data_IF_623114776772
#
_entry.id   IF_623114776772
#
_cell.length_a   1.000
_cell.length_b   1.000
_cell.length_c   1.000
_cell.angle_alpha   90.00
_cell.angle_beta   90.00
_cell.angle_gamma   90.00
#
_symmetry.space_group_name_H-M   'P 1'
#
loop_
_entity.id
_entity.type
_entity.pdbx_description
1 polymer ?
#
# COMPACT_ATOMS: atom_id res chain seq x y z
N UNK A 1 28.19 4.01 -6.74
CA UNK A 1 27.54 4.95 -7.60
C UNK A 1 26.62 5.51 -6.61
N UNK A 2 26.69 6.75 -6.15
CA UNK A 2 25.65 7.74 -4.94
C UNK A 2 24.22 7.33 -5.11
N UNK A 3 23.52 6.70 -4.36
CA UNK A 3 22.20 6.86 -4.20
C UNK A 3 21.50 8.61 -4.93
N UNK A 4 20.23 8.40 -3.87
CA UNK A 4 19.74 9.75 -4.07
C UNK A 4 18.89 10.54 -4.81
N UNK A 5 17.61 9.84 -5.26
CA UNK A 5 16.39 10.95 -6.07
C UNK A 5 15.07 10.66 -5.69
N UNK A 6 15.01 9.28 -5.04
CA UNK A 6 13.71 8.92 -3.94
C UNK A 6 13.57 9.66 -3.35
N UNK A 7 13.08 11.32 -3.71
CA UNK A 7 12.84 12.23 -2.75
C UNK A 7 11.30 11.81 -1.61
N UNK A 8 11.33 12.06 -0.69
CA UNK A 8 10.29 11.66 0.31
C UNK A 8 8.38 11.48 -0.73
N UNK A 9 8.65 12.52 -1.37
CA UNK A 9 7.28 12.88 -2.44
C UNK A 9 6.93 11.45 -3.14
N UNK A 10 8.17 11.52 -3.28
CA UNK A 10 7.85 10.02 -4.27
C UNK A 10 7.72 8.59 -3.98
N UNK A 11 8.05 8.44 -2.50
CA UNK A 11 7.85 7.48 -1.35
C UNK A 11 6.97 7.33 -1.12
N UNK A 12 6.22 8.44 -0.72
CA UNK A 12 4.72 8.58 -0.21
C UNK A 12 3.30 8.24 -1.32
N UNK A 13 4.18 8.60 -2.72
CA UNK A 13 3.39 8.27 -3.60
C UNK A 13 3.09 7.15 -4.03
N UNK A 14 4.30 6.08 -4.11
CA UNK A 14 4.65 4.39 -4.53
C UNK A 14 3.75 3.84 -3.45
N UNK A 15 4.67 4.06 -2.61
CA UNK A 15 3.81 3.21 -1.23
C UNK A 15 1.85 3.61 -1.28
N UNK A 16 1.29 4.58 -1.25
CA UNK A 16 0.16 4.79 -1.64
C UNK A 16 -0.30 4.22 -2.39
N UNK A 17 -0.15 3.78 -3.64
CA UNK A 17 -0.31 3.13 -5.11
C UNK A 17 -0.56 1.47 -4.52
N UNK A 18 0.76 1.10 -3.57
CA UNK A 18 0.63 -0.23 -3.09
C UNK A 18 -0.15 -0.51 -2.21
N UNK A 19 -0.92 0.84 -1.52
CA UNK A 19 -1.72 0.58 -0.13
C UNK A 19 -3.08 0.20 -1.27
N UNK A 20 -3.45 1.22 -2.29
CA UNK A 20 -4.65 0.94 -3.27
C UNK A 20 -4.42 -0.42 -4.28
N UNK A 21 -3.65 -0.67 -4.53
CA UNK A 21 -3.87 -1.88 -4.80
C UNK A 21 -3.71 -3.17 -3.59
N UNK A 22 -3.21 -2.91 -3.08
CA UNK A 22 -3.80 -3.65 -1.58
C UNK A 22 -5.20 -4.28 -1.21
N UNK A 23 -5.51 -2.55 -1.24
CA UNK A 23 -7.05 -2.88 -0.80
C UNK A 23 -8.29 -3.37 -1.93
N UNK A 24 -7.46 -3.14 -3.35
CA UNK A 24 -8.39 -3.84 -4.31
C UNK A 24 -8.35 -4.71 -4.34
N UNK A 25 -7.24 -5.43 -3.99
CA UNK A 25 -6.62 -7.16 -4.04
C UNK A 25 -7.29 -7.95 -3.02
N UNK A 26 -7.51 -6.91 -1.81
CA UNK A 26 -8.58 -7.31 -0.56
C UNK A 26 -9.75 -7.68 -0.87
N UNK A 27 -10.31 -6.62 -1.49
CA UNK A 27 -11.86 -6.59 -1.70
C UNK A 27 -12.24 -7.63 -3.25
N UNK A 28 -11.44 -7.68 -3.66
CA UNK A 28 -11.77 -9.16 -4.47
C UNK A 28 -11.85 -10.84 -4.11
N UNK A 29 -10.33 -10.66 -3.18
CA UNK A 29 -10.07 -11.79 -2.73
C UNK A 29 -11.19 -12.46 -1.53
N UNK A 30 -11.93 -11.25 -1.32
CA UNK A 30 -12.47 -11.45 0.03
C UNK A 30 -13.89 -11.54 -0.27
N UNK A 31 -14.55 -11.50 -1.57
CA UNK A 31 -15.36 -12.13 -2.06
C UNK A 31 -15.81 -13.27 -2.83
N UNK A 32 -14.48 -14.10 -2.74
CA UNK A 32 -14.29 -15.52 -3.02
C UNK A 32 -13.38 -16.35 -1.91
N UNK A 33 -12.91 -16.06 -1.44
CA UNK A 33 -12.47 -16.33 -0.06
C UNK A 33 -12.91 -15.85 1.53
N UNK A 34 -12.51 -17.02 2.71
CA UNK A 34 -12.45 -15.98 4.01
C UNK A 34 -11.55 -14.69 4.04
N UNK A 35 -11.72 -14.32 4.98
CA UNK A 35 -11.18 -12.81 5.25
C UNK A 35 -9.58 -13.29 5.49
N UNK A 36 -9.44 -14.37 6.49
CA UNK A 36 -8.27 -14.82 6.32
C UNK A 36 -7.24 -15.08 5.58
N UNK A 37 -7.71 -15.99 4.55
CA UNK A 37 -7.06 -16.48 2.88
C UNK A 37 -7.10 -15.45 2.59
N UNK A 38 -8.18 -14.19 2.69
CA UNK A 38 -7.87 -13.16 1.26
C UNK A 38 -6.88 -12.26 1.86
N UNK A 39 -6.91 -11.69 3.00
CA UNK A 39 -5.57 -11.11 3.72
C UNK A 39 -4.05 -11.51 3.27
N UNK A 40 -4.33 -13.23 3.58
CA UNK A 40 -3.14 -13.74 3.60
C UNK A 40 -2.50 -13.74 2.25
N UNK A 41 -3.97 -13.93 1.05
CA UNK A 41 -3.23 -14.29 -0.62
C UNK A 41 -2.82 -12.49 -0.66
N UNK A 42 -2.82 -11.39 -0.31
CA UNK A 42 -2.60 -10.22 -0.10
C UNK A 42 -1.01 -9.46 0.13
N UNK A 43 -0.89 -10.47 1.18
CA UNK A 43 0.38 -10.13 2.14
C UNK A 43 1.44 -11.32 0.97
N UNK A 44 0.75 -12.74 0.53
CA UNK A 44 1.68 -13.22 -0.32
C UNK A 44 2.40 -12.50 -1.72
N UNK A 45 1.24 -12.06 -1.99
CA UNK A 45 1.40 -10.92 -3.35
C UNK A 45 2.32 -9.64 -3.21
N UNK A 46 1.99 -9.69 -1.91
CA UNK A 46 3.21 -8.29 -1.25
C UNK A 46 4.42 -8.85 -1.42
N UNK A 47 4.45 -10.29 -1.03
CA UNK A 47 6.25 -10.56 -0.76
C UNK A 47 7.27 -11.14 -2.11
N UNK A 48 5.29 -11.20 -2.88
CA UNK A 48 6.22 -11.89 -4.34
C UNK A 48 6.55 -10.76 -5.12
N UNK A 49 5.62 -9.67 -5.08
CA UNK A 49 6.08 -8.25 -5.30
C UNK A 49 7.37 -7.72 -5.19
N UNK A 50 7.59 -7.75 -3.50
CA UNK A 50 9.10 -7.59 -2.85
C UNK A 50 10.25 -8.33 -3.29
N UNK A 51 10.00 -9.49 -4.16
CA UNK A 51 11.05 -10.18 -4.39
C UNK A 51 11.38 -10.16 -5.60
N UNK A 52 10.55 -10.55 -6.63
CA UNK A 52 10.90 -10.15 -7.85
C UNK A 52 11.10 -9.13 -8.75
N UNK A 53 10.02 -7.84 -7.63
CA UNK A 53 9.79 -6.14 -8.48
C UNK A 53 11.87 -5.39 -7.83
N UNK A 54 11.92 -5.06 -9.53
CA UNK A 54 13.50 -4.21 -9.18
C UNK A 54 13.55 -2.94 -9.75
N UNK A 55 13.65 -2.04 -7.83
CA UNK A 55 14.03 -1.12 -8.03
C UNK A 55 13.63 -0.57 -6.47
N UNK A 56 13.63 0.60 -6.30
CA UNK A 56 13.09 0.95 -4.87
C UNK A 56 11.67 1.79 -4.95
N UNK A 57 11.18 1.75 -6.17
CA UNK A 57 9.27 2.16 -6.19
C UNK A 57 8.93 0.57 -5.82
N UNK A 58 9.22 -0.38 -6.79
CA UNK A 58 8.70 -1.70 -6.33
C UNK A 58 9.06 -2.11 -4.74
N UNK A 59 9.76 -1.81 -4.40
CA UNK A 59 9.87 -2.18 -3.17
C UNK A 59 9.30 -1.54 -2.31
N UNK A 60 8.50 -0.17 -2.65
CA UNK A 60 7.92 0.84 -1.74
C UNK A 60 6.49 0.25 -1.94
N UNK A 61 5.91 0.33 -3.39
CA UNK A 61 4.63 -0.16 -3.45
C UNK A 61 4.10 -1.94 -2.59
N UNK A 62 5.77 -2.59 -2.75
CA UNK A 62 5.02 -4.06 -2.21
C UNK A 62 5.06 -3.30 -0.58
N UNK A 63 5.71 -2.80 0.20
CA UNK A 63 5.10 -2.53 1.79
C UNK A 63 3.90 -1.97 1.91
N UNK A 64 3.21 -0.89 0.53
CA UNK A 64 2.13 -0.76 0.67
C UNK A 64 1.04 -1.77 0.80
N UNK A 65 0.96 -2.87 -0.11
CA UNK A 65 0.32 -3.59 -0.27
C UNK A 65 0.48 -5.03 1.18
N UNK A 66 2.08 -4.50 1.67
CA UNK A 66 2.04 -5.59 2.60
C UNK A 66 1.33 -4.98 3.87
N UNK A 67 1.23 -3.75 4.32
CA UNK A 67 0.79 -2.95 5.10
C UNK A 67 -1.03 -3.61 5.24
N UNK A 68 -1.58 -3.34 3.53
CA UNK A 68 -3.20 -3.90 3.73
C UNK A 68 -3.25 -5.24 4.38
N UNK A 69 -2.52 -6.30 3.38
CA UNK A 69 -2.59 -7.55 3.87
C UNK A 69 -2.05 -7.81 5.34
N UNK A 70 -1.37 -7.47 6.24
CA UNK A 70 -0.59 -7.52 7.26
C UNK A 70 -2.10 -6.92 8.79
N UNK A 71 -2.63 -5.91 8.09
CA UNK A 71 -3.84 -5.18 8.97
C UNK A 71 -4.93 -6.19 8.58
N UNK A 72 -5.45 -6.83 7.48
CA UNK A 72 -6.36 -7.53 7.31
C UNK A 72 -5.67 -8.56 7.83
N UNK A 73 -4.75 -9.23 7.98
CA UNK A 73 -4.80 -10.67 9.16
C UNK A 73 -5.32 -10.20 10.40
N UNK A 74 -4.33 -8.81 10.91
CA UNK A 74 -4.56 -8.03 12.05
C UNK A 74 -6.10 -8.45 12.66
N UNK A 75 -7.02 -7.76 11.89
CA UNK A 75 -8.18 -8.14 11.81
C UNK A 75 -8.85 -9.62 11.55
N UNK A 76 -8.78 -9.84 10.87
CA UNK A 76 -9.13 -11.78 10.38
C UNK A 76 -8.68 -12.48 11.98
N UNK A 77 -7.81 -11.67 12.82
CA UNK A 77 -7.84 -12.87 13.92
C UNK A 77 -8.57 -12.16 15.11
N UNK A 78 -9.21 -13.74 15.86
CA UNK A 78 -10.28 -12.95 16.69
C UNK A 78 -9.83 -12.14 17.90
N UNK A 79 -10.30 -10.98 18.23
CA UNK A 79 -10.26 -10.20 19.83
C UNK A 79 -8.44 -9.37 19.40
N UNK A 80 -8.16 -9.49 18.44
CA UNK A 80 -7.11 -8.44 17.82
C UNK A 80 -7.60 -7.22 16.81
N UNK A 81 -8.30 -7.93 16.29
CA UNK A 81 -8.85 -5.96 15.34
C UNK A 81 -9.79 -5.52 16.08
N UNK A 82 -9.68 -4.16 15.15
CA UNK A 82 -10.94 -3.20 15.56
C UNK A 82 -12.04 -3.70 15.40
N UNK A 83 -12.36 -5.09 14.09
CA UNK A 83 -13.47 -5.54 13.55
C UNK A 83 -14.36 -5.13 12.81
N UNK A 84 -13.37 -4.40 11.57
CA UNK A 84 -13.87 -4.21 10.50
C UNK A 84 -13.80 -4.80 9.33
N UNK A 85 -15.29 -5.24 8.65
CA UNK A 85 -15.42 -5.99 7.59
C UNK A 85 -14.61 -5.50 6.91
N UNK A 86 -13.82 -6.85 5.78
CA UNK A 86 -12.98 -6.74 4.44
C UNK A 86 -13.06 -5.55 3.42
N UNK A 87 -14.73 -5.50 3.53
CA UNK A 87 -14.94 -4.15 2.76
C UNK A 87 -14.61 -3.07 3.14
N UNK A 88 -15.11 -2.82 4.35
CA UNK A 88 -15.20 -1.64 5.41
C UNK A 88 -12.98 -1.32 5.07
N UNK A 89 -12.51 -2.12 5.41
CA UNK A 89 -10.67 -1.39 5.63
C UNK A 89 -10.02 -1.83 4.34
N UNK A 90 -10.88 -2.43 2.74
CA UNK A 90 -10.70 -2.04 1.93
C UNK A 90 -10.72 -1.06 1.19
N UNK A 91 -11.98 -0.74 1.99
CA UNK A 91 -12.68 1.33 1.40
C UNK A 91 -11.45 2.04 2.15
N UNK A 92 -11.30 2.04 3.40
CA UNK A 92 -10.34 2.66 3.89
C UNK A 92 -8.67 2.95 3.39
N UNK A 93 -8.22 1.72 2.98
CA UNK A 93 -7.01 1.46 2.62
C UNK A 93 -6.62 2.68 1.04
N UNK A 94 -7.79 2.09 0.24
CA UNK A 94 -7.87 3.05 -1.20
C UNK A 94 -8.01 4.35 -0.89
N UNK A 95 -9.32 4.52 -0.02
CA UNK A 95 -9.36 6.05 0.73
C UNK A 95 -7.82 6.45 0.92
N UNK A 96 -7.12 5.87 1.85
CA UNK A 96 -5.88 6.45 2.32
C UNK A 96 -4.58 6.27 1.18
N UNK A 97 -4.44 5.78 0.52
CA UNK A 97 -3.90 5.33 -0.49
C UNK A 97 -4.00 6.39 -1.57
N UNK A 98 -5.06 6.73 -2.01
CA UNK A 98 -4.93 7.75 -2.69
C UNK A 98 -5.09 8.93 -2.16
N UNK A 99 -5.25 9.02 -0.74
CA UNK A 99 -4.64 10.59 -0.07
C UNK A 99 -2.91 10.27 -0.37
N UNK A 100 -2.04 9.68 -0.10
CA UNK A 100 -0.66 9.66 -0.04
C UNK A 100 -0.20 10.14 -1.57
N UNK A 101 -0.95 9.26 -2.10
CA UNK A 101 -0.81 9.59 -3.82
C UNK A 101 -0.97 11.00 -4.36
N UNK A 102 -1.84 11.45 -3.47
CA UNK A 102 -2.27 12.91 -3.94
C UNK A 102 -1.40 14.09 -3.27
N UNK A 103 -1.04 13.57 -1.83
CA UNK A 103 -0.21 14.55 -0.77
C UNK A 103 1.15 14.07 -1.97
N UNK A 104 1.65 12.90 -2.14
CA UNK A 104 2.79 12.83 -2.80
C UNK A 104 3.11 13.58 -4.36
N UNK A 105 1.81 13.82 -4.94
CA UNK A 105 1.94 14.73 -5.98
C UNK A 105 2.31 16.32 -5.48
N UNK A 106 1.39 16.52 -4.78
CA UNK A 106 1.03 18.27 -4.26
C UNK A 106 2.86 18.38 -4.00
N UNK A 107 3.37 17.55 -2.71
CA UNK A 107 4.69 18.04 -2.10
C UNK A 107 5.95 17.78 -3.35
N UNK A 108 5.80 16.99 -4.63
CA UNK A 108 6.96 16.94 -5.52
C UNK A 108 6.58 18.04 -6.24
N UNK A 109 5.66 18.89 -6.62
CA UNK A 109 5.08 19.98 -7.37
C UNK A 109 6.02 21.39 -6.95
N UNK A 110 5.31 21.30 -4.86
CA UNK A 110 6.64 22.59 -4.32
C UNK A 110 7.54 22.09 -4.28
N UNK A 111 8.35 21.04 -4.28
CA UNK A 111 9.62 20.70 -4.23
C UNK A 111 10.27 21.01 -5.74
N UNK A 112 10.03 20.54 -6.47
CA UNK A 112 10.43 21.42 -7.85
C UNK A 112 10.26 22.54 -8.25
N UNK A 113 9.39 23.85 -7.33
CA UNK A 113 9.06 24.52 -7.38
C UNK A 113 10.23 26.04 -6.91
N UNK A 114 10.55 25.12 -5.84
CA UNK A 114 11.58 25.92 -4.69
C UNK A 114 13.04 25.45 -4.68
N UNK A 115 13.26 24.34 -5.97
CA UNK A 115 14.95 24.49 -6.67
C UNK A 115 14.80 24.66 -7.42
N UNK A 116 15.10 25.88 -7.86
CA UNK A 116 15.52 27.00 -8.88
C UNK A 116 16.53 27.05 -9.35
N UNK A 117 16.89 26.17 -10.20
CA UNK A 117 18.50 26.22 -11.20
C UNK A 117 18.77 27.72 -11.69
#
# INVERSE_FOLDING_TARGET
MADVSSTGPMRLRMSGVGVVGGGVLLAGAATIVPFWFAASIVVVAGVIWMTFGDGIDAFQGSVGILAVGGIGLLEALPGTGLGLDPVALSGLAIAFGCFDVVAGLVLGRFSSANDPS
#
